data_IF_464179287631
#
_entry.id   IF_464179287631
#
_cell.length_a   1.000
_cell.length_b   1.000
_cell.length_c   1.000
_cell.angle_alpha   90.00
_cell.angle_beta   90.00
_cell.angle_gamma   90.00
#
_symmetry.space_group_name_H-M   'P 1'
#
loop_
_entity.id
_entity.type
_entity.pdbx_description
1 polymer ?
#
# COMPACT_ATOMS: atom_id res chain seq x y z
N UNK A 1 22.92 22.52 3.34
CA UNK A 1 24.08 21.45 2.75
C UNK A 1 23.67 20.06 2.85
N UNK A 2 22.85 19.74 1.79
CA UNK A 2 22.86 18.05 1.81
C UNK A 2 23.82 18.22 1.08
N UNK A 3 24.92 16.98 1.50
CA UNK A 3 25.65 15.75 0.98
C UNK A 3 24.79 14.77 0.32
N UNK A 4 24.00 15.16 -1.10
CA UNK A 4 23.73 13.89 -2.14
C UNK A 4 24.72 12.45 -1.82
N UNK A 5 24.37 11.43 -1.80
CA UNK A 5 25.18 10.10 -1.50
C UNK A 5 24.97 9.90 -2.51
N UNK A 6 26.31 10.12 -3.07
CA UNK A 6 26.85 9.13 -4.19
C UNK A 6 26.75 7.58 -4.03
N UNK A 7 25.18 6.70 -4.04
CA UNK A 7 25.69 5.30 -3.78
C UNK A 7 25.42 4.66 -4.93
N UNK A 8 26.18 3.93 -5.54
CA UNK A 8 26.27 3.37 -6.57
C UNK A 8 24.73 2.62 -6.73
N UNK A 9 24.03 2.36 -7.28
CA UNK A 9 22.36 1.79 -7.53
C UNK A 9 22.69 0.18 -7.70
N UNK A 10 22.09 -0.41 -6.39
CA UNK A 10 22.44 -1.81 -6.15
C UNK A 10 21.48 -2.30 -7.54
N UNK A 11 21.80 -2.83 -8.61
CA UNK A 11 21.11 -3.72 -9.51
C UNK A 11 21.56 -5.17 -8.63
N UNK A 12 20.15 -5.44 -8.47
CA UNK A 12 19.82 -6.75 -8.59
C UNK A 12 19.16 -8.12 -9.35
N UNK A 13 20.33 -8.21 -10.00
CA UNK A 13 20.16 -9.03 -11.62
C UNK A 13 19.49 -10.40 -10.98
N UNK A 14 18.24 -10.21 -11.16
CA UNK A 14 17.15 -11.44 -10.83
C UNK A 14 17.34 -12.33 -12.20
N UNK A 15 17.68 -12.60 -13.28
CA UNK A 15 18.01 -13.35 -14.32
C UNK A 15 19.04 -12.49 -15.64
N UNK A 16 19.89 -13.15 -15.78
CA UNK A 16 20.52 -13.23 -17.21
C UNK A 16 20.34 -13.96 -18.10
N UNK A 17 19.64 -13.99 -19.26
CA UNK A 17 19.84 -14.41 -20.06
C UNK A 17 21.43 -13.91 -21.16
N UNK A 18 21.35 -14.78 -22.16
CA UNK A 18 22.85 -14.68 -23.21
C UNK A 18 22.45 -12.93 -23.83
N UNK A 19 21.36 -12.37 -24.04
CA UNK A 19 20.75 -11.46 -24.73
C UNK A 19 19.77 -10.35 -23.99
N UNK A 20 19.60 -10.77 -22.46
CA UNK A 20 18.33 -9.80 -21.58
C UNK A 20 19.12 -9.77 -20.31
N UNK A 21 18.50 -8.91 -19.49
CA UNK A 21 18.77 -8.35 -18.42
C UNK A 21 17.79 -7.58 -17.66
N UNK A 22 17.47 -8.11 -16.61
CA UNK A 22 16.55 -8.21 -16.24
C UNK A 22 16.87 -6.93 -14.44
N UNK A 23 16.37 -5.79 -14.43
CA UNK A 23 16.57 -5.15 -13.49
C UNK A 23 15.27 -5.10 -12.51
N UNK A 24 15.50 -5.61 -11.47
CA UNK A 24 14.25 -5.75 -10.61
C UNK A 24 13.68 -4.54 -10.22
N UNK A 25 12.24 -4.52 -9.11
CA UNK A 25 11.95 -2.93 -8.41
C UNK A 25 13.17 -2.68 -7.58
N UNK A 26 13.26 -1.72 -7.30
CA UNK A 26 13.79 -1.32 -5.91
C UNK A 26 13.78 0.47 -5.88
N UNK A 27 12.89 1.10 -7.37
CA UNK A 27 12.83 2.69 -7.75
C UNK A 27 11.72 2.62 -7.31
N UNK A 28 11.23 3.94 -7.09
CA UNK A 28 10.17 4.57 -6.97
C UNK A 28 10.33 5.18 -8.01
N UNK A 29 10.66 4.88 -9.00
CA UNK A 29 10.20 5.65 -10.78
C UNK A 29 9.42 6.89 -10.77
N UNK A 30 8.02 6.73 -10.10
CA UNK A 30 7.18 7.73 -9.78
C UNK A 30 6.99 9.08 -9.08
N UNK A 31 8.02 8.86 -8.19
CA UNK A 31 8.12 9.97 -7.25
C UNK A 31 8.25 10.88 -7.51
N UNK A 32 8.12 12.23 -7.22
CA UNK A 32 7.98 13.52 -8.24
C UNK A 32 9.63 14.05 -7.58
N UNK A 33 10.83 13.54 -7.03
CA UNK A 33 11.67 13.43 -6.65
C UNK A 33 13.00 12.51 -7.20
N UNK A 34 11.93 11.80 -8.09
CA UNK A 34 13.12 10.73 -8.63
C UNK A 34 13.90 11.12 -10.04
N UNK A 35 15.18 10.86 -10.06
CA UNK A 35 15.54 11.11 -11.41
C UNK A 35 15.37 10.56 -12.43
N UNK A 36 14.78 10.26 -13.60
CA UNK A 36 14.33 9.42 -14.16
C UNK A 36 15.09 10.02 -15.12
N UNK A 37 15.89 11.22 -15.47
CA UNK A 37 16.88 11.35 -16.55
C UNK A 37 18.22 9.96 -16.45
N UNK A 38 18.33 10.59 -15.12
CA UNK A 38 19.54 9.82 -14.96
C UNK A 38 19.69 8.20 -15.04
N UNK A 39 18.34 7.51 -14.43
CA UNK A 39 17.72 5.97 -15.21
C UNK A 39 18.14 6.21 -16.46
N UNK A 40 17.60 6.96 -17.50
CA UNK A 40 17.55 6.25 -18.61
C UNK A 40 19.27 6.57 -19.08
N UNK A 41 20.08 7.99 -18.75
CA UNK A 41 21.45 7.72 -19.15
C UNK A 41 22.17 6.46 -19.06
N UNK A 42 21.60 5.81 -17.88
CA UNK A 42 22.53 4.81 -17.31
C UNK A 42 21.71 3.88 -17.69
N UNK A 43 20.77 3.16 -18.02
CA UNK A 43 20.25 1.98 -18.94
C UNK A 43 20.74 2.29 -20.49
N UNK A 44 20.75 3.36 -21.31
CA UNK A 44 21.59 3.84 -22.46
C UNK A 44 22.92 3.56 -22.44
N UNK A 45 24.00 4.14 -21.59
CA UNK A 45 25.18 3.58 -21.27
C UNK A 45 25.59 2.18 -20.81
N UNK A 46 24.68 0.85 -20.46
CA UNK A 46 24.54 -0.01 -19.87
C UNK A 46 24.39 -1.25 -21.22
N UNK A 47 23.10 -0.40 -22.24
CA UNK A 47 23.03 -1.29 -23.11
C UNK A 47 24.10 -0.95 -24.66
N UNK A 48 24.77 0.25 -24.45
CA UNK A 48 25.63 0.61 -25.67
C UNK A 48 27.07 -0.91 -25.47
N UNK A 49 27.37 -0.60 -24.51
CA UNK A 49 27.99 -0.78 -23.42
C UNK A 49 28.36 -2.57 -23.68
N UNK A 50 26.86 -3.22 -23.49
CA UNK A 50 26.97 -4.85 -23.40
C UNK A 50 26.01 -5.28 -24.39
N UNK A 51 25.83 -4.77 -25.17
CA UNK A 51 24.55 -4.78 -26.36
C UNK A 51 23.36 -5.70 -26.10
N UNK A 52 23.28 -5.49 -25.05
CA UNK A 52 22.13 -6.35 -24.07
C UNK A 52 20.49 -5.31 -23.99
N UNK A 53 19.45 -6.04 -24.31
CA UNK A 53 18.33 -5.63 -23.85
C UNK A 53 17.59 -5.48 -22.43
N UNK A 54 17.34 -4.14 -22.18
CA UNK A 54 17.44 -4.11 -20.48
C UNK A 54 15.80 -4.12 -20.05
N UNK A 55 15.16 -4.77 -19.26
CA UNK A 55 13.54 -4.78 -18.97
C UNK A 55 13.71 -4.31 -17.64
N UNK A 56 12.65 -3.13 -17.22
CA UNK A 56 12.20 -2.51 -15.70
C UNK A 56 11.22 -2.95 -15.74
N UNK A 57 10.68 -3.60 -14.39
CA UNK A 57 9.60 -4.35 -13.69
C UNK A 57 9.20 -3.22 -12.81
N UNK A 58 8.83 -1.96 -13.11
CA UNK A 58 8.45 -0.97 -11.97
C UNK A 58 6.83 -1.35 -11.28
N UNK A 59 6.63 -2.30 -10.76
CA UNK A 59 5.41 -2.63 -10.21
C UNK A 59 4.41 -1.43 -9.91
N UNK A 60 5.43 -0.89 -9.06
CA UNK A 60 4.64 0.59 -8.42
C UNK A 60 3.91 1.53 -9.72
N UNK A 61 4.74 1.63 -10.73
CA UNK A 61 4.32 2.64 -11.51
C UNK A 61 3.52 2.14 -12.73
N UNK A 62 3.22 0.94 -13.00
CA UNK A 62 1.73 0.61 -13.43
C UNK A 62 0.53 0.53 -12.71
N UNK A 63 0.65 0.16 -11.42
CA UNK A 63 -0.45 0.54 -10.64
C UNK A 63 -1.03 1.41 -9.23
N UNK A 64 0.02 2.59 -9.56
CA UNK A 64 -0.22 3.61 -9.31
C UNK A 64 -1.66 4.65 -9.06
N UNK A 65 -1.98 4.58 -7.82
CA UNK A 65 -3.15 5.54 -8.34
C UNK A 65 -4.46 4.63 -8.60
N UNK A 66 -4.15 3.34 -8.98
CA UNK A 66 -5.06 2.65 -9.88
C UNK A 66 -6.67 2.09 -8.72
N UNK A 67 -5.80 2.21 -7.14
CA UNK A 67 -7.23 1.64 -6.52
C UNK A 67 -7.02 2.03 -4.82
N UNK A 68 -8.22 1.79 -3.82
CA UNK A 68 -8.35 2.56 -2.82
C UNK A 68 -8.66 1.03 -1.89
N UNK A 69 -8.48 1.40 -0.75
CA UNK A 69 -9.04 0.47 0.48
C UNK A 69 -10.00 1.63 1.06
N UNK A 70 -11.30 0.98 1.28
CA UNK A 70 -12.82 1.68 1.85
C UNK A 70 -12.97 0.73 3.23
N UNK A 71 -12.97 1.35 4.39
CA UNK A 71 -13.13 0.77 5.84
C UNK A 71 -13.99 1.73 6.78
N UNK A 72 -14.50 1.33 7.55
CA UNK A 72 -15.04 1.43 8.43
C UNK A 72 -14.85 1.73 9.55
N UNK A 73 -15.20 2.64 10.75
CA UNK A 73 -14.66 2.35 11.98
C UNK A 73 -15.33 1.27 12.33
N UNK A 74 -15.23 0.84 13.27
CA UNK A 74 -16.37 -0.23 14.34
C UNK A 74 -15.98 0.42 15.64
N UNK A 75 -15.16 0.87 16.40
CA UNK A 75 -15.11 1.21 17.53
C UNK A 75 -14.40 2.62 17.45
N UNK A 76 -14.60 3.33 18.89
CA UNK A 76 -13.65 4.07 18.95
C UNK A 76 -13.60 4.48 20.87
N UNK A 77 -12.29 4.56 21.15
CA UNK A 77 -12.21 4.73 23.06
C UNK A 77 -10.71 5.18 22.94
N UNK A 78 -10.78 5.27 24.39
CA UNK A 78 -9.53 5.98 24.93
C UNK A 78 -9.17 5.06 25.36
N UNK A 79 -7.60 4.69 25.65
CA UNK A 79 -6.54 4.39 26.43
C UNK A 79 -4.57 4.99 26.27
N UNK A 80 -4.78 5.65 27.13
CA UNK A 80 -3.48 7.05 26.86
C UNK A 80 -3.89 7.55 25.80
N UNK A 81 -4.35 7.28 25.13
CA UNK A 81 -4.69 8.01 23.69
C UNK A 81 -5.92 7.66 23.12
N UNK A 82 -6.39 8.16 22.23
CA UNK A 82 -7.65 8.01 21.24
C UNK A 82 -6.97 7.29 20.34
N UNK A 83 -8.39 5.84 19.91
CA UNK A 83 -7.75 5.10 19.63
C UNK A 83 -8.85 5.02 18.59
N UNK A 84 -8.92 4.42 17.03
CA UNK A 84 -10.09 3.66 16.24
C UNK A 84 -9.85 2.42 15.48
N UNK A 85 -10.90 1.52 15.72
CA UNK A 85 -10.93 0.13 15.45
C UNK A 85 -11.34 0.31 14.15
N UNK A 86 -10.81 -0.11 13.47
CA UNK A 86 -11.17 -0.73 11.64
C UNK A 86 -11.98 -1.62 11.31
N UNK A 87 -12.52 -1.98 10.35
CA UNK A 87 -13.13 -3.33 9.66
C UNK A 87 -11.95 -3.60 8.99
N UNK A 88 -11.06 -3.31 8.71
CA UNK A 88 -9.59 -3.02 7.69
C UNK A 88 -8.41 -3.90 9.20
N UNK A 89 -7.46 -4.06 8.82
CA UNK A 89 -6.50 -4.34 9.68
C UNK A 89 -5.29 -4.88 8.89
N UNK A 90 -4.30 -3.69 9.49
CA UNK A 90 -2.61 -3.76 9.15
C UNK A 90 -2.24 -5.44 8.22
N UNK A 91 -2.48 -6.32 9.48
CA UNK A 91 -2.37 -7.86 9.53
C UNK A 91 -2.75 -9.00 8.27
N UNK A 92 -3.87 -8.50 8.16
CA UNK A 92 -4.94 -9.15 7.29
C UNK A 92 -5.03 -8.64 6.08
N UNK A 93 -4.86 -7.25 5.55
CA UNK A 93 -5.53 -6.65 4.44
C UNK A 93 -4.35 -5.78 3.73
N UNK A 94 -3.26 -5.48 4.51
CA UNK A 94 -2.17 -4.47 4.25
C UNK A 94 -0.94 -5.21 5.39
N UNK A 95 -0.50 -6.08 4.82
CA UNK A 95 0.50 -6.30 5.57
C UNK A 95 1.85 -6.17 5.48
N UNK A 96 1.72 -5.03 3.93
CA UNK A 96 3.11 -4.51 3.99
C UNK A 96 3.54 -3.22 4.83
N UNK A 97 2.37 -2.72 5.28
CA UNK A 97 2.40 -1.72 6.45
C UNK A 97 3.13 -2.40 7.49
N UNK A 98 3.45 -3.64 8.01
CA UNK A 98 4.27 -4.16 9.20
C UNK A 98 5.73 -4.69 8.17
N UNK A 99 5.52 -5.19 7.28
CA UNK A 99 6.49 -6.27 6.46
C UNK A 99 7.52 -5.35 6.30
N UNK A 100 7.18 -3.92 5.60
CA UNK A 100 7.93 -3.22 4.97
C UNK A 100 7.47 -1.70 5.72
N UNK A 101 8.08 -1.13 6.94
CA UNK A 101 7.07 -0.17 7.35
C UNK A 101 7.03 1.24 6.73
N UNK A 102 5.74 1.11 6.35
CA UNK A 102 4.95 2.43 5.56
C UNK A 102 3.94 3.51 5.86
N UNK A 103 3.63 4.20 5.70
CA UNK A 103 2.11 4.70 6.34
C UNK A 103 1.32 4.95 4.91
N UNK A 104 0.36 4.21 5.35
CA UNK A 104 -0.67 4.46 4.40
C UNK A 104 -1.26 6.03 3.82
N UNK A 105 -1.21 6.61 2.62
CA UNK A 105 -2.14 8.03 2.93
C UNK A 105 -3.67 7.63 3.26
N UNK A 106 -4.11 8.57 3.87
CA UNK A 106 -5.63 8.55 3.85
C UNK A 106 -6.25 9.90 3.63
N UNK A 107 -7.16 9.76 2.36
CA UNK A 107 -8.16 10.93 1.97
C UNK A 107 -8.92 11.62 3.43
N UNK A 108 -8.48 12.73 3.56
CA UNK A 108 -8.80 14.18 4.18
C UNK A 108 -7.39 13.50 5.84
N UNK A 109 -6.79 13.17 6.20
CA UNK A 109 -6.30 12.56 6.79
C UNK A 109 -5.01 13.62 6.94
N UNK A 110 -4.09 13.79 7.88
CA UNK A 110 -2.77 14.33 8.06
C UNK A 110 -1.82 13.58 9.18
N UNK A 111 -1.05 14.09 9.29
CA UNK A 111 0.16 13.64 10.10
C UNK A 111 -0.65 13.69 11.44
N UNK A 112 -0.01 12.79 12.67
CA UNK A 112 -0.16 12.80 14.31
C UNK A 112 0.10 14.18 14.45
N UNK A 113 -1.00 14.99 15.29
CA UNK A 113 -0.80 16.37 15.60
C UNK A 113 -0.90 17.21 14.74
N UNK A 114 -1.30 17.06 13.54
CA UNK A 114 -1.19 18.42 12.31
C UNK A 114 -2.66 18.57 12.37
N UNK A 115 -3.62 18.06 12.94
CA UNK A 115 -5.48 18.17 12.79
C UNK A 115 -5.79 18.09 14.25
N UNK A 116 -6.79 18.74 14.80
CA UNK A 116 -7.51 18.74 16.08
C UNK A 116 -7.47 17.52 16.87
N UNK A 117 -7.83 16.55 15.90
CA UNK A 117 -8.35 14.71 16.48
C UNK A 117 -7.26 14.06 15.94
N UNK A 118 -6.03 13.97 17.32
CA UNK A 118 -5.53 12.25 16.71
C UNK A 118 -5.81 11.32 17.07
N UNK A 119 -5.93 9.94 16.47
CA UNK A 119 -5.69 8.68 16.93
C UNK A 119 -5.17 7.93 16.26
N UNK A 120 -4.81 7.00 16.81
CA UNK A 120 -4.00 5.51 16.59
C UNK A 120 -4.87 4.66 15.85
N UNK A 121 -5.36 3.76 14.79
CA UNK A 121 -5.95 3.07 13.89
C UNK A 121 -5.76 1.69 13.57
N UNK A 122 -6.10 1.11 14.28
CA UNK A 122 -6.01 -0.60 14.22
C UNK A 122 -6.86 -1.55 13.87
N UNK A 123 -6.14 -2.84 13.47
CA UNK A 123 -7.30 -3.72 12.89
C UNK A 123 -8.37 -4.56 14.41
N UNK A 124 -8.70 -5.16 13.85
CA UNK A 124 -9.38 -6.43 15.06
C UNK A 124 -9.10 -7.86 15.28
N UNK A 125 -7.45 -7.55 14.36
CA UNK A 125 -6.71 -9.07 14.83
C UNK A 125 -6.04 -9.27 16.17
N UNK A 126 -5.85 -10.45 16.43
CA UNK A 126 -5.46 -10.69 17.56
C UNK A 126 -3.77 -10.76 17.96
N UNK A 127 -3.54 -9.79 17.00
CA UNK A 127 -1.88 -8.89 16.50
C UNK A 127 -1.55 -8.48 17.62
N UNK A 128 -0.79 -8.27 18.73
CA UNK A 128 -0.82 -6.99 19.44
C UNK A 128 -0.14 -5.57 18.45
N UNK A 129 0.73 -5.78 17.65
CA UNK A 129 1.12 -4.77 16.33
C UNK A 129 0.05 -5.11 14.78
N UNK A 130 -1.72 -4.79 15.49
CA UNK A 130 -2.48 -4.65 14.22
C UNK A 130 -2.85 -3.36 14.46
N UNK A 131 -1.59 -2.14 13.77
CA UNK A 131 -1.76 -0.94 14.34
C UNK A 131 -1.23 -0.45 12.86
N UNK A 132 -2.08 0.55 12.04
CA UNK A 132 -1.99 1.06 10.92
C UNK A 132 -0.94 2.00 10.88
N UNK A 133 -1.12 3.17 11.67
CA UNK A 133 -0.76 4.12 12.04
C UNK A 133 -1.35 4.89 12.82
N UNK A 134 -0.57 6.40 13.40
CA UNK A 134 -1.14 7.14 14.15
C UNK A 134 -1.25 8.77 12.71
N UNK A 135 -2.77 8.81 12.95
CA UNK A 135 -3.26 10.02 12.28
C UNK A 135 -4.45 11.25 12.69
N UNK A 136 -4.12 12.56 12.46
CA UNK A 136 -5.19 13.15 12.54
C UNK A 136 -6.35 13.85 11.73
N UNK A 137 -7.07 14.06 11.87
CA UNK A 137 -8.63 14.77 11.41
C UNK A 137 -9.27 16.22 11.85
N UNK A 138 -9.93 16.55 10.76
CA UNK A 138 -10.36 17.53 11.29
C UNK A 138 -11.32 17.84 12.26
N UNK A 139 -12.03 16.53 11.81
CA UNK A 139 -12.99 16.02 13.16
C UNK A 139 -12.97 15.03 13.79
N UNK A 140 -14.26 14.87 15.23
CA UNK A 140 -13.61 13.92 15.74
C UNK A 140 -13.91 12.30 14.66
N UNK A 141 -13.64 11.28 14.71
CA UNK A 141 -13.97 9.98 14.25
C UNK A 141 -15.16 9.58 15.13
N UNK A 142 -16.26 9.09 14.22
CA UNK A 142 -17.45 8.01 15.14
C UNK A 142 -17.67 7.03 14.21
N UNK A 143 -18.11 6.41 15.08
CA UNK A 143 -19.00 4.71 14.42
C UNK A 143 -19.76 4.96 13.38
N UNK A 144 -19.01 4.27 12.48
CA UNK A 144 -19.71 3.73 10.65
C UNK A 144 -19.49 4.74 9.92
N UNK A 145 -18.07 5.84 10.73
CA UNK A 145 -17.33 7.04 9.69
C UNK A 145 -16.91 6.01 8.37
N UNK A 146 -16.39 6.19 7.39
CA UNK A 146 -15.65 5.26 6.11
C UNK A 146 -14.13 6.60 6.07
N UNK A 147 -13.50 5.30 5.82
CA UNK A 147 -12.24 6.48 5.45
C UNK A 147 -11.22 5.75 4.39
N UNK A 148 -10.95 6.03 3.61
CA UNK A 148 -10.28 5.46 2.04
C UNK A 148 -8.80 5.30 2.45
N UNK A 149 -8.79 4.32 2.41
CA UNK A 149 -6.94 4.32 2.04
C UNK A 149 -6.30 4.57 0.72
N UNK A 150 -5.23 5.42 0.52
CA UNK A 150 -5.21 5.20 -1.54
C UNK A 150 -4.03 4.11 -1.49
N UNK A 151 -3.47 4.35 -2.75
CA UNK A 151 -2.95 2.88 -3.69
C UNK A 151 -2.82 1.77 -2.97
N UNK A 152 -4.04 1.27 -3.01
CA UNK A 152 -4.45 -0.07 -2.17
C UNK A 152 -5.01 -1.31 -2.97
N UNK A 153 -4.33 -1.20 -4.36
CA UNK A 153 -4.38 -1.90 -5.11
C UNK A 153 -3.40 -2.95 -5.95
N UNK A 154 -2.11 -2.79 -5.08
CA UNK A 154 -1.23 -3.73 -5.54
C UNK A 154 -1.02 -5.16 -4.74
N UNK A 155 0.26 -4.53 -4.25
CA UNK A 155 0.35 -6.19 -3.12
C UNK A 155 -0.77 -6.00 -1.94
N UNK A 156 -1.55 -5.02 -1.25
CA UNK A 156 -2.55 -4.92 -0.50
C UNK A 156 -3.79 -5.84 -0.82
N UNK A 157 -3.92 -6.07 -2.51
CA UNK A 157 -5.17 -7.10 -2.62
C UNK A 157 -4.24 -8.48 -3.09
N UNK A 158 -3.60 -8.77 -2.99
CA UNK A 158 -2.52 -9.68 -3.65
C UNK A 158 -2.42 -10.90 -2.35
N UNK A 159 -1.46 -10.04 -1.28
CA UNK A 159 -1.21 -10.26 -0.08
C UNK A 159 -2.00 -10.40 0.68
N UNK A 160 -3.33 -10.24 0.61
CA UNK A 160 -4.65 -10.53 1.51
C UNK A 160 -4.25 -11.90 2.63
N UNK A 161 -5.03 -12.19 3.82
CA UNK A 161 -4.91 -13.02 4.56
C UNK A 161 -6.23 -13.18 4.93
N UNK A 162 -7.16 -13.79 5.56
CA UNK A 162 -8.15 -14.72 6.71
C UNK A 162 -7.62 -14.72 7.86
N UNK A 163 -6.81 -14.28 8.21
CA UNK A 163 -6.15 -14.04 9.73
C UNK A 163 -7.49 -14.06 10.38
N UNK A 164 -7.30 -15.03 12.08
CA UNK A 164 -8.36 -14.76 12.78
C UNK A 164 -9.75 -14.85 12.24
N UNK A 165 -10.13 -15.28 11.25
CA UNK A 165 -10.76 -15.43 10.64
C UNK A 165 -11.75 -14.03 9.66
N UNK A 166 -10.84 -12.97 9.78
CA UNK A 166 -11.26 -11.53 9.28
C UNK A 166 -11.64 -11.83 7.96
N UNK A 167 -12.82 -10.95 7.33
CA UNK A 167 -13.01 -11.30 6.02
C UNK A 167 -12.54 -10.70 5.20
N UNK A 168 -12.44 -11.07 4.33
CA UNK A 168 -11.13 -10.19 2.62
C UNK A 168 -12.35 -9.04 2.36
N UNK A 169 -11.94 -7.84 2.09
CA UNK A 169 -12.29 -6.68 1.61
C UNK A 169 -12.89 -6.84 0.01
N UNK A 170 -14.03 -7.10 -0.30
CA UNK A 170 -14.54 -6.94 -1.31
C UNK A 170 -14.30 -6.39 -2.30
N UNK A 171 -13.84 -6.86 -4.38
CA UNK A 171 -13.41 -6.28 -4.86
C UNK A 171 -14.47 -5.39 -5.61
N UNK A 172 -14.39 -4.22 -6.25
CA UNK A 172 -15.31 -3.73 -6.94
C UNK A 172 -14.58 -2.99 -8.00
N UNK A 173 -15.11 -2.14 -8.79
CA UNK A 173 -14.95 -0.76 -9.83
C UNK A 173 -15.98 -0.09 -9.45
N UNK A 174 -15.07 1.18 -9.54
CA UNK A 174 -15.64 2.71 -9.43
C UNK A 174 -15.14 3.67 -10.99
N UNK A 175 -16.55 3.78 -11.51
CA UNK A 175 -16.56 4.91 -12.73
C UNK A 175 -16.73 6.09 -12.68
N UNK A 176 -15.81 6.90 -12.61
CA UNK A 176 -15.58 7.99 -11.64
C UNK A 176 -16.76 9.18 -12.51
N UNK A 177 -16.61 8.66 -13.98
CA UNK A 177 -17.55 9.63 -14.99
C UNK A 177 -19.12 9.33 -14.31
N UNK A 178 -19.93 8.34 -13.38
CA UNK A 178 -20.96 8.42 -13.65
C UNK A 178 -20.77 8.06 -11.67
N UNK A 179 -20.31 8.04 -10.98
CA UNK A 179 -19.77 7.57 -9.89
C UNK A 179 -20.54 6.25 -9.65
N UNK A 180 -20.61 5.31 -10.73
CA UNK A 180 -21.23 3.48 -10.47
C UNK A 180 -20.28 2.98 -9.84
N UNK A 181 -20.81 2.26 -8.24
CA UNK A 181 -19.61 1.20 -8.05
C UNK A 181 -20.65 -0.04 -8.90
N UNK A 182 -19.51 -1.07 -9.33
CA UNK A 182 -20.11 -2.29 -9.67
C UNK A 182 -19.00 -3.41 -8.55
N UNK A 183 -19.59 -3.97 -8.24
CA UNK A 183 -19.23 -5.20 -7.27
C UNK A 183 -18.69 -6.45 -8.12
N UNK A 184 -17.59 -6.74 -7.99
CA UNK A 184 -17.42 -8.38 -8.99
C UNK A 184 -17.16 -9.15 -7.95
N UNK A 185 -16.74 -9.20 -7.04
CA UNK A 185 -16.31 -9.98 -5.81
C UNK A 185 -16.82 -9.37 -4.27
N UNK A 186 -17.66 -11.03 -3.64
CA UNK A 186 -17.80 -10.60 -1.94
C UNK A 186 -17.45 -11.74 -1.48
N UNK A 187 -16.13 -11.71 -0.57
CA UNK A 187 -16.11 -12.55 0.26
C UNK A 187 -16.81 -12.55 1.43
N UNK A 188 -16.94 -14.22 1.97
CA UNK A 188 -17.50 -14.61 3.25
C UNK A 188 -16.94 -15.69 4.00
N UNK A 189 -17.47 -16.19 4.76
CA UNK A 189 -17.02 -16.74 5.87
C UNK A 189 -16.54 -18.82 5.09
N UNK A 190 -17.18 -19.12 3.60
CA UNK A 190 -16.82 -20.34 2.78
C UNK A 190 -15.61 -19.63 2.45
N UNK A 191 -15.46 -18.78 1.79
CA UNK A 191 -13.41 -18.58 1.55
C UNK A 191 -12.65 -18.48 2.93
N UNK A 192 -13.00 -18.51 4.27
CA UNK A 192 -12.14 -18.78 4.99
C UNK A 192 -12.28 -20.25 5.26
N UNK A 193 -13.58 -20.76 5.32
CA UNK A 193 -13.65 -22.65 6.01
C UNK A 193 -13.07 -23.23 4.64
N UNK A 194 -13.12 -23.31 3.48
CA UNK A 194 -12.53 -24.21 2.46
C UNK A 194 -10.95 -23.75 2.06
N UNK A 195 -10.86 -23.18 2.64
CA UNK A 195 -9.30 -22.86 2.89
C UNK A 195 -9.03 -23.90 3.77
N UNK A 196 -9.28 -24.09 4.99
CA UNK A 196 -9.26 -24.65 6.40
C UNK A 196 -9.35 -26.27 5.91
N UNK A 197 -10.28 -26.42 5.00
CA UNK A 197 -10.74 -28.04 4.79
C UNK A 197 -10.38 -28.62 3.73
#
# INVERSE_FOLDING_TARGET
MARALSRPFPFHCASASKDLLRVAPGHHITRPDYDVARLIDVVTRFRAKWNKRVYLEPGEAIALGAGVLVTSVLDVLHNDMDLAILDTSATAHMPDVLEMPYRPVIIDAADAGAKPHTYRLGGMTCLAGDVIGDYSFERPLAIGDKLVFLDMAHYTMVKTTTFNGVRLPSIATHDPATGKITVHRRFGYRDYRDRLS
#
